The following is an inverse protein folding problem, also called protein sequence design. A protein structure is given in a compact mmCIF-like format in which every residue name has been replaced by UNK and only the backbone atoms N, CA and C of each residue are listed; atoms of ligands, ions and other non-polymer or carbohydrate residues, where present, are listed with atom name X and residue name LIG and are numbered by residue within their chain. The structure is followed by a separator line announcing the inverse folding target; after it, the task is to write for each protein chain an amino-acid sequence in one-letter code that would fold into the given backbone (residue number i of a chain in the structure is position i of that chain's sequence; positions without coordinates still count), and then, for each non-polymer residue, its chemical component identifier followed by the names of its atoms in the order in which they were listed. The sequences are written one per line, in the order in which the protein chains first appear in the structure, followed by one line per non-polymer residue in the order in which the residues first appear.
data_IF_944822692030
#
_entry.id   IF_944822692030
#
_cell.length_a   1.000
_cell.length_b   1.000
_cell.length_c   1.000
_cell.angle_alpha   90.00
_cell.angle_beta   90.00
_cell.angle_gamma   90.00
#
_symmetry.space_group_name_H-M   'P 1'
#
loop_
_entity.id
_entity.type
_entity.pdbx_description
1 polymer ?
#
# COMPACT_ATOMS: atom_id res chain seq x y z
N UNK A 1 43.73 -26.35 -49.18
CA UNK A 1 42.31 -26.39 -48.92
C UNK A 1 42.16 -26.16 -47.20
N UNK A 2 42.39 -24.79 -47.01
CA UNK A 2 42.11 -23.88 -45.36
C UNK A 2 40.56 -23.85 -45.07
N UNK A 3 39.84 -24.58 -44.43
CA UNK A 3 38.59 -24.65 -43.31
C UNK A 3 39.00 -23.34 -42.35
N UNK A 4 38.53 -22.16 -42.91
CA UNK A 4 37.31 -21.54 -41.98
C UNK A 4 36.80 -21.94 -41.02
N UNK A 5 36.36 -22.43 -39.82
CA UNK A 5 35.66 -22.18 -38.71
C UNK A 5 35.05 -20.75 -38.38
N UNK A 6 33.64 -20.14 -39.08
CA UNK A 6 33.08 -19.43 -38.04
C UNK A 6 32.80 -20.11 -36.87
N UNK A 7 33.06 -19.37 -35.96
CA UNK A 7 32.54 -19.26 -34.69
C UNK A 7 31.40 -18.20 -34.36
N UNK A 8 30.15 -18.78 -34.28
CA UNK A 8 29.15 -18.37 -33.98
C UNK A 8 29.07 -17.85 -32.59
N UNK A 9 29.50 -16.18 -31.95
CA UNK A 9 29.33 -16.05 -30.70
C UNK A 9 27.40 -15.93 -30.79
N UNK A 10 27.11 -16.73 -29.82
CA UNK A 10 25.84 -16.97 -29.19
C UNK A 10 25.60 -15.35 -28.32
N UNK A 11 25.40 -14.16 -28.28
CA UNK A 11 25.01 -13.34 -27.12
C UNK A 11 24.03 -13.59 -26.26
N UNK A 12 23.77 -13.70 -25.54
CA UNK A 12 22.19 -14.17 -24.45
C UNK A 12 21.76 -12.48 -24.59
N UNK A 13 20.89 -12.45 -25.67
CA UNK A 13 19.74 -11.04 -24.75
C UNK A 13 19.74 -11.62 -23.35
N UNK A 14 19.78 -10.96 -22.84
CA UNK A 14 19.21 -10.55 -21.31
C UNK A 14 17.98 -9.37 -21.99
N UNK A 15 16.43 -9.56 -21.61
CA UNK A 15 15.68 -9.15 -21.39
C UNK A 15 15.37 -8.62 -19.99
N UNK A 16 16.29 -7.39 -19.92
CA UNK A 16 15.74 -6.94 -18.64
C UNK A 16 14.55 -6.54 -19.01
N UNK A 17 13.75 -7.15 -18.33
CA UNK A 17 12.25 -6.81 -17.40
C UNK A 17 12.06 -5.41 -16.65
N UNK A 18 11.60 -4.64 -18.06
CA UNK A 18 11.54 -3.15 -17.46
C UNK A 18 10.47 -2.70 -16.36
N UNK A 19 10.42 -1.42 -15.44
CA UNK A 19 9.28 -1.48 -14.15
C UNK A 19 7.96 -1.88 -14.74
N UNK A 20 7.77 -2.43 -13.82
CA UNK A 20 5.81 -2.77 -13.92
C UNK A 20 5.55 -1.84 -13.36
N UNK A 21 4.22 -1.76 -13.84
CA UNK A 21 2.80 -0.85 -13.14
C UNK A 21 1.56 -1.98 -12.24
N UNK A 22 1.50 -2.39 -11.34
CA UNK A 22 0.45 -2.58 -10.49
C UNK A 22 -0.56 -2.05 -10.41
N UNK A 23 -1.70 -2.05 -10.82
CA UNK A 23 -2.63 -1.88 -10.17
C UNK A 23 -3.36 -2.16 -8.86
N UNK A 24 -3.71 -1.85 -7.92
CA UNK A 24 -4.07 -1.87 -6.42
C UNK A 24 -6.11 -1.82 -6.20
N UNK A 25 -6.39 -1.15 -7.30
CA UNK A 25 -7.94 -1.70 -7.15
C UNK A 25 -8.15 -3.02 -7.87
N UNK A 26 -8.50 -3.79 -6.23
CA UNK A 26 -8.81 -5.01 -6.25
C UNK A 26 -10.63 -5.08 -6.54
N UNK A 27 -10.77 -6.04 -7.68
CA UNK A 27 -12.05 -6.33 -8.33
C UNK A 27 -13.05 -7.20 -7.94
N UNK A 28 -12.17 -7.65 -6.51
CA UNK A 28 -12.55 -8.90 -5.57
C UNK A 28 -13.02 -7.95 -4.54
N UNK A 29 -12.54 -6.73 -3.80
CA UNK A 29 -12.68 -6.33 -3.04
C UNK A 29 -11.53 -7.29 -1.49
N UNK A 30 -10.75 -7.67 -1.70
CA UNK A 30 -9.85 -8.41 -1.12
C UNK A 30 -8.72 -7.60 -0.16
N UNK A 31 -8.56 -6.68 -0.80
CA UNK A 31 -7.16 -5.60 -0.47
C UNK A 31 -8.03 -4.67 0.56
N UNK A 32 -7.48 -4.69 1.81
CA UNK A 32 -8.11 -4.61 3.01
C UNK A 32 -7.23 -3.46 3.93
N UNK A 33 -7.45 -2.60 4.83
CA UNK A 33 -6.80 -1.65 5.40
C UNK A 33 -7.54 -2.21 7.06
N UNK A 34 -6.58 -2.27 7.85
CA UNK A 34 -7.59 -2.74 9.03
C UNK A 34 -6.58 -1.42 9.95
N UNK A 35 -7.49 -1.38 10.75
CA UNK A 35 -7.31 -0.02 11.79
C UNK A 35 -7.99 -0.44 13.16
N UNK A 36 -6.95 0.26 14.33
CA UNK A 36 -7.22 -0.13 15.73
C UNK A 36 -6.77 0.65 16.65
N UNK A 37 -8.02 1.19 17.70
CA UNK A 37 -7.37 2.54 18.46
C UNK A 37 -7.65 1.93 20.31
N UNK A 38 -6.60 1.95 20.60
CA UNK A 38 -7.13 1.56 22.06
C UNK A 38 -6.60 2.32 23.20
N UNK A 39 -7.99 2.75 23.66
CA UNK A 39 -8.00 3.94 25.06
C UNK A 39 -8.37 3.26 26.09
N UNK A 40 -7.85 4.09 27.15
CA UNK A 40 -8.48 3.60 28.18
C UNK A 40 -9.69 3.29 29.05
N UNK A 41 -10.51 3.75 27.85
CA UNK A 41 -11.92 3.05 28.44
C UNK A 41 -12.77 2.36 27.26
N UNK A 42 -12.07 2.28 25.86
CA UNK A 42 -12.89 1.93 24.87
C UNK A 42 -11.19 1.50 23.67
N UNK A 43 -11.81 0.07 23.09
CA UNK A 43 -10.99 -0.06 21.99
C UNK A 43 -11.75 -0.54 20.73
N UNK A 44 -11.29 0.59 19.89
CA UNK A 44 -12.16 0.73 18.13
C UNK A 44 -11.49 -0.35 17.18
N UNK A 45 -11.91 -1.06 16.83
CA UNK A 45 -11.32 -1.82 15.87
C UNK A 45 -12.79 -1.52 14.49
N UNK A 46 -11.69 -1.13 13.31
CA UNK A 46 -12.11 -0.96 11.88
C UNK A 46 -11.57 -1.78 10.96
N UNK A 47 -12.03 -1.61 9.60
CA UNK A 47 -11.86 -1.95 8.08
C UNK A 47 -12.14 -0.94 7.59
N UNK A 48 -10.78 -0.87 6.13
CA UNK A 48 -11.46 -0.31 5.05
C UNK A 48 -10.90 -0.98 4.02
N UNK A 49 -11.70 -1.51 2.59
CA UNK A 49 -11.80 -2.00 1.62
C UNK A 49 -11.46 -0.71 0.54
N UNK A 50 -11.58 0.21 0.27
CA UNK A 50 -11.58 0.83 -0.96
C UNK A 50 -10.43 1.83 -1.27
N UNK A 51 -9.33 0.85 -1.72
CA UNK A 51 -8.07 0.88 -1.83
C UNK A 51 -7.82 0.91 -3.49
N UNK A 52 -7.38 1.72 -4.11
CA UNK A 52 -7.26 1.60 -5.25
C UNK A 52 -5.04 2.36 -5.31
N UNK A 53 -5.21 2.42 -6.24
CA UNK A 53 -3.92 3.12 -6.85
C UNK A 53 -3.01 2.39 -7.50
N UNK A 54 -1.65 2.59 -8.03
CA UNK A 54 -0.77 2.06 -9.07
C UNK A 54 0.92 2.30 -8.53
N UNK A 55 1.59 1.53 -8.49
CA UNK A 55 2.79 1.26 -8.23
C UNK A 55 3.49 1.12 -9.46
N UNK A 56 4.97 1.59 -9.67
CA UNK A 56 5.57 1.17 -10.49
C UNK A 56 6.86 -0.14 -10.17
N UNK A 57 6.73 -0.84 -9.84
CA UNK A 57 7.97 -1.95 -9.97
C UNK A 57 8.56 -2.35 -10.31
N UNK A 58 10.06 -2.39 -10.31
CA UNK A 58 11.11 -3.44 -11.17
C UNK A 58 11.62 -4.55 -10.16
N UNK A 59 12.03 -5.64 -10.38
CA UNK A 59 12.31 -6.49 -9.30
C UNK A 59 14.01 -6.71 -9.13
N UNK A 60 14.65 -6.10 -10.19
CA UNK A 60 16.03 -5.60 -10.81
C UNK A 60 16.53 -4.82 -10.34
N UNK A 61 15.76 -3.51 -9.92
CA UNK A 61 15.80 -1.88 -9.55
C UNK A 61 14.80 -1.91 -8.23
N UNK A 62 14.41 -2.56 -7.27
CA UNK A 62 13.06 -2.17 -5.88
C UNK A 62 13.09 -0.64 -5.11
N UNK A 63 14.53 -0.59 -5.38
CA UNK A 63 14.74 0.89 -4.75
C UNK A 63 14.28 1.78 -5.43
N UNK A 64 14.26 2.45 -7.00
CA UNK A 64 13.27 2.99 -7.59
C UNK A 64 11.74 2.34 -7.58
N UNK A 65 11.25 2.20 -7.00
CA UNK A 65 9.67 1.72 -6.31
C UNK A 65 9.02 2.95 -6.46
N UNK A 66 8.16 3.24 -6.68
CA UNK A 66 7.62 5.19 -6.52
C UNK A 66 6.09 4.72 -7.15
N UNK A 67 4.98 5.68 -6.72
CA UNK A 67 3.42 5.45 -6.66
C UNK A 67 2.43 6.11 -6.11
N UNK A 68 1.67 5.75 -5.88
CA UNK A 68 0.35 6.45 -5.15
C UNK A 68 -0.94 5.43 -4.79
N UNK A 69 -0.86 5.26 -3.49
CA UNK A 69 -1.98 4.36 -3.32
C UNK A 69 -3.31 5.42 -2.50
N UNK A 70 -4.23 5.38 -2.84
CA UNK A 70 -5.15 5.82 -2.33
C UNK A 70 -6.37 5.13 -1.45
N UNK A 71 -6.59 5.40 -0.29
CA UNK A 71 -7.95 5.32 0.18
C UNK A 71 -9.30 6.15 0.46
N UNK A 72 -10.74 5.21 0.04
CA UNK A 72 -11.75 6.00 0.12
C UNK A 72 -12.02 6.01 1.46
N UNK A 73 -12.25 7.09 2.09
CA UNK A 73 -12.45 7.84 3.03
C UNK A 73 -13.78 6.97 3.86
N UNK A 74 -15.03 7.32 2.89
CA UNK A 74 -16.10 6.46 3.58
C UNK A 74 -16.38 5.10 3.52
N UNK A 75 -15.26 4.11 2.94
CA UNK A 75 -14.94 2.87 2.57
C UNK A 75 -14.30 2.82 4.36
N UNK A 76 -14.09 3.43 5.32
CA UNK A 76 -13.71 2.82 7.09
C UNK A 76 -14.89 2.34 7.39
N UNK A 77 -14.90 1.35 7.72
CA UNK A 77 -16.10 0.55 8.84
C UNK A 77 -15.61 0.43 10.40
N UNK A 78 -16.97 0.81 10.91
CA UNK A 78 -16.62 0.41 12.37
C UNK A 78 -18.05 -0.45 12.58
N UNK A 79 -18.23 -1.71 13.41
CA UNK A 79 -19.43 -2.66 13.80
C UNK A 79 -20.29 -1.23 14.31
N UNK A 80 -20.26 -0.10 15.46
CA UNK A 80 -21.12 0.30 15.52
C UNK A 80 -21.34 1.60 14.96
N UNK A 81 -22.72 1.70 14.84
CA UNK A 81 -23.80 3.04 13.58
C UNK A 81 -23.06 3.86 14.13
N UNK A 82 -23.44 4.34 15.23
CA UNK A 82 -23.30 5.73 16.06
C UNK A 82 -22.03 5.76 16.16
N UNK A 83 -20.91 5.02 15.88
CA UNK A 83 -19.50 5.69 16.37
C UNK A 83 -18.97 5.81 14.65
N UNK A 84 -19.52 4.49 13.36
CA UNK A 84 -18.98 5.05 11.90
C UNK A 84 -19.70 6.99 11.54
N UNK A 85 -20.67 6.90 11.72
CA UNK A 85 -21.53 8.32 11.86
C UNK A 85 -20.61 9.54 12.37
N UNK A 86 -19.97 9.10 13.80
CA UNK A 86 -19.25 10.23 14.05
C UNK A 86 -17.75 10.51 13.46
N UNK A 87 -17.21 9.18 13.02
CA UNK A 87 -15.88 9.41 12.03
C UNK A 87 -16.27 9.19 10.86
N UNK A 88 -16.81 9.51 10.28
CA UNK A 88 -17.06 9.94 8.60
C UNK A 88 -17.34 11.56 8.54
N UNK A 89 -18.25 12.02 10.07
CA UNK A 89 -18.46 13.15 10.33
C UNK A 89 -17.59 14.55 10.24
N UNK A 90 -17.89 15.89 9.85
CA UNK A 90 -17.07 17.08 9.85
C UNK A 90 -16.14 17.49 11.06
N UNK A 91 -16.40 16.90 12.45
CA UNK A 91 -15.63 16.80 13.43
C UNK A 91 -14.22 15.99 13.36
N UNK A 92 -14.60 14.65 12.64
CA UNK A 92 -13.48 13.69 12.71
C UNK A 92 -12.83 13.46 11.37
N UNK A 93 -13.34 12.42 10.26
CA UNK A 93 -12.75 12.88 9.23
C UNK A 93 -13.23 13.56 8.11
N UNK A 94 -14.38 13.73 8.05
CA UNK A 94 -15.22 15.19 6.71
C UNK A 94 -14.71 14.28 5.73
N UNK A 95 -15.61 13.27 5.66
CA UNK A 95 -14.98 12.23 3.95
C UNK A 95 -16.15 12.73 2.80
N UNK A 96 -16.91 13.97 3.49
CA UNK A 96 -17.85 14.33 2.28
C UNK A 96 -16.77 15.76 2.16
N UNK A 97 -15.65 16.40 2.32
CA UNK A 97 -14.77 17.17 2.32
C UNK A 97 -13.51 16.40 1.56
N UNK A 98 -13.27 15.51 2.40
CA UNK A 98 -12.24 14.97 1.99
C UNK A 98 -12.20 13.54 2.01
N UNK A 99 -12.73 13.16 0.71
CA UNK A 99 -13.14 12.07 -0.02
C UNK A 99 -12.31 10.98 0.06
N UNK A 100 -10.96 11.46 0.23
CA UNK A 100 -9.64 9.91 -0.21
C UNK A 100 -8.36 10.46 0.97
N UNK A 101 -7.59 9.23 1.47
CA UNK A 101 -6.45 9.43 2.19
C UNK A 101 -5.71 9.11 1.12
N UNK A 102 -4.40 9.48 1.27
CA UNK A 102 -3.58 9.07 -0.30
C UNK A 102 -2.28 8.68 0.61
N UNK A 103 -0.85 7.94 0.28
CA UNK A 103 -0.13 8.00 0.38
C UNK A 103 0.90 7.90 -0.69
N UNK A 104 1.74 8.82 -1.20
CA UNK A 104 2.48 8.97 -2.43
C UNK A 104 4.03 8.46 -1.85
N UNK A 105 4.35 7.25 -2.58
CA UNK A 105 5.75 6.38 -2.28
C UNK A 105 6.81 7.13 -3.31
N UNK A 106 7.84 7.98 -2.86
CA UNK A 106 8.65 8.31 -3.83
C UNK A 106 10.14 7.44 -4.00
N UNK A 107 10.20 6.45 -3.02
CA UNK A 107 11.49 5.19 -2.86
C UNK A 107 11.16 4.09 -1.80
N UNK A 108 12.31 3.23 -2.15
CA UNK A 108 12.19 2.38 -1.12
C UNK A 108 13.67 2.57 -0.15
N UNK A 109 14.15 2.69 0.81
CA UNK A 109 15.17 2.17 1.36
C UNK A 109 15.28 1.07 2.35
N UNK A 110 16.37 0.68 2.79
CA UNK A 110 16.71 0.06 3.86
C UNK A 110 16.38 -1.56 3.32
N UNK A 111 17.03 -1.69 1.76
CA UNK A 111 16.10 -2.97 1.40
C UNK A 111 16.84 -4.54 1.95
N UNK A 112 16.30 -5.21 1.90
CA UNK A 112 16.67 -7.00 2.80
C UNK A 112 15.60 -7.51 2.00
N UNK A 113 16.24 -8.66 1.66
CA UNK A 113 15.43 -9.61 1.09
C UNK A 113 15.74 -10.89 2.28
N UNK A 114 14.53 -11.64 2.24
CA UNK A 114 13.94 -12.40 3.12
C UNK A 114 13.69 -13.84 2.37
N UNK A 115 14.27 -14.42 2.07
CA UNK A 115 13.39 -16.02 0.98
C UNK A 115 12.43 -15.13 0.04
N UNK A 116 11.39 -15.20 -0.60
CA UNK A 116 10.43 -14.21 -1.36
C UNK A 116 10.36 -13.07 -1.20
N UNK A 117 10.36 -12.35 0.08
CA UNK A 117 9.89 -11.30 0.55
C UNK A 117 11.15 -10.39 0.88
N UNK A 118 11.36 -9.07 0.50
CA UNK A 118 11.88 -7.54 0.28
C UNK A 118 11.17 -6.75 0.94
N UNK A 119 11.99 -6.45 2.42
CA UNK A 119 11.09 -5.66 3.94
C UNK A 119 12.26 -4.73 3.04
N UNK A 120 11.52 -3.49 3.59
CA UNK A 120 12.15 -2.07 3.36
C UNK A 120 11.57 -0.93 3.84
N UNK A 121 11.67 0.31 3.77
CA UNK A 121 11.24 1.78 4.53
C UNK A 121 11.09 2.27 2.95
N UNK A 122 9.38 2.54 2.88
CA UNK A 122 8.76 3.20 1.96
C UNK A 122 8.43 4.35 2.44
N UNK A 123 9.49 5.61 2.10
CA UNK A 123 9.68 6.54 2.33
C UNK A 123 8.59 7.83 0.85
N UNK A 124 7.78 7.94 1.77
CA UNK A 124 6.96 8.94 1.00
C UNK A 124 6.48 9.92 1.51
N UNK A 125 4.66 10.46 1.40
CA UNK A 125 3.86 11.13 2.05
C UNK A 125 2.72 10.50 2.20
N UNK A 126 1.99 10.48 3.40
CA UNK A 126 0.51 10.33 3.76
C UNK A 126 -0.10 11.85 3.97
N UNK A 127 -1.35 11.54 3.13
CA UNK A 127 -2.24 13.24 3.22
C UNK A 127 -3.46 12.47 4.10
N UNK A 128 -3.72 13.00 4.85
CA UNK A 128 -5.25 12.73 5.46
C UNK A 128 -5.39 14.34 5.69
N UNK A 129 -7.20 14.45 5.72
CA UNK A 129 -7.58 15.90 5.94
C UNK A 129 -7.02 17.18 5.31
N UNK A 130 -6.53 16.16 3.95
CA UNK A 130 -5.43 17.61 3.54
C UNK A 130 -4.46 18.01 4.53
N UNK A 131 -3.46 17.37 5.02
CA UNK A 131 -3.12 17.54 6.14
C UNK A 131 -1.70 16.38 5.11
N UNK A 132 -0.82 16.89 4.91
CA UNK A 132 0.24 15.92 4.45
C UNK A 132 2.29 16.17 5.55
N UNK A 133 1.59 14.81 5.33
CA UNK A 133 3.51 14.62 6.35
C UNK A 133 4.37 13.59 5.42
N UNK A 134 5.78 13.57 5.76
CA UNK A 134 6.33 12.74 5.17
C UNK A 134 6.64 11.50 6.27
N UNK A 135 6.50 10.45 5.94
CA UNK A 135 6.25 9.38 6.32
C UNK A 135 7.05 7.88 6.15
N UNK A 136 8.22 7.19 6.76
CA UNK A 136 8.86 6.79 6.16
C UNK A 136 8.06 4.44 6.84
N UNK A 137 7.43 4.14 6.17
CA UNK A 137 6.51 3.26 6.16
C UNK A 137 7.34 1.69 6.40
N UNK A 138 7.39 0.84 7.56
CA UNK A 138 8.22 -0.32 7.23
C UNK A 138 7.22 -1.27 6.19
N UNK A 139 7.44 -1.43 5.05
CA UNK A 139 6.95 -2.62 4.38
C UNK A 139 7.52 -3.49 3.86
N UNK A 140 7.12 -5.08 3.49
CA UNK A 140 7.12 -6.22 2.72
C UNK A 140 6.17 -6.36 1.23
N UNK A 141 7.38 -6.22 0.37
CA UNK A 141 7.14 -6.47 -0.67
C UNK A 141 7.06 -8.21 -1.06
N UNK A 142 6.27 -8.62 -1.95
CA UNK A 142 6.32 -9.97 -2.85
C UNK A 142 5.82 -10.04 -3.87
N UNK A 143 7.08 -10.51 -4.76
CA UNK A 143 7.15 -10.01 -6.54
C UNK A 143 6.65 -11.36 -7.04
N UNK A 144 5.37 -11.93 -7.36
CA UNK A 144 5.09 -13.23 -7.74
C UNK A 144 4.80 -13.25 -9.32
N UNK A 145 5.75 -13.27 -10.22
CA UNK A 145 6.17 -13.65 -11.72
C UNK A 145 4.76 -14.62 -11.92
N UNK A 146 3.79 -14.33 -13.34
CA UNK A 146 3.04 -15.30 -13.75
C UNK A 146 1.62 -15.53 -12.76
N UNK A 147 1.81 -15.02 -11.66
CA UNK A 147 1.19 -15.49 -10.26
C UNK A 147 -0.76 -14.75 -10.53
N UNK A 148 -0.90 -13.94 -11.27
CA UNK A 148 -2.11 -13.37 -11.52
C UNK A 148 -3.49 -14.06 -12.03
N UNK A 149 -2.59 -15.02 -12.61
CA UNK A 149 -4.10 -16.04 -13.67
C UNK A 149 -4.22 -16.96 -12.48
N UNK A 150 -3.67 -17.43 -11.60
CA UNK A 150 -4.02 -18.21 -10.46
C UNK A 150 -4.72 -17.37 -9.66
N UNK A 151 -4.61 -15.93 -8.97
CA UNK A 151 -5.70 -14.97 -8.62
C UNK A 151 -7.02 -14.55 -9.22
N UNK A 152 -7.01 -14.34 -10.39
CA UNK A 152 -7.88 -13.33 -11.24
C UNK A 152 -8.30 -13.95 -12.31
N UNK A 153 -7.69 -14.96 -12.91
CA UNK A 153 -7.97 -15.90 -14.09
C UNK A 153 -7.27 -15.14 -15.66
N UNK A 154 -6.68 -14.07 -15.25
CA UNK A 154 -6.03 -13.22 -16.40
C UNK A 154 -4.37 -13.46 -16.64
N UNK A 155 -3.77 -13.82 -17.28
CA UNK A 155 -2.49 -14.09 -17.12
C UNK A 155 -1.54 -12.66 -16.72
N UNK A 156 -1.12 -12.93 -16.33
CA UNK A 156 0.09 -11.51 -15.16
C UNK A 156 1.05 -12.19 -14.15
N UNK A 157 1.25 -10.37 -13.69
CA UNK A 157 1.88 -10.87 -11.94
C UNK A 157 1.52 -9.81 -11.24
N UNK A 158 1.70 -10.50 -10.07
CA UNK A 158 1.09 -9.88 -8.81
C UNK A 158 2.17 -8.95 -7.47
N UNK A 159 1.98 -7.96 -7.01
CA UNK A 159 2.73 -7.70 -6.19
C UNK A 159 1.74 -7.32 -4.87
N UNK A 160 2.49 -8.36 -4.15
CA UNK A 160 2.01 -7.99 -2.40
C UNK A 160 2.49 -7.20 -1.60
N UNK A 161 1.84 -6.43 -1.23
CA UNK A 161 2.23 -5.36 -0.26
C UNK A 161 2.11 -5.58 1.53
N UNK A 162 2.46 -5.90 2.31
CA UNK A 162 2.24 -5.62 3.70
C UNK A 162 2.99 -4.85 4.40
N UNK A 163 2.35 -4.58 5.25
CA UNK A 163 2.61 -3.25 6.43
C UNK A 163 1.97 -3.24 7.39
N UNK A 164 2.80 -2.78 8.81
CA UNK A 164 2.10 -2.71 10.11
C UNK A 164 3.12 -1.23 10.61
N UNK A 165 1.84 -0.21 10.50
CA UNK A 165 2.92 0.92 11.23
C UNK A 165 1.62 1.65 12.10
N UNK A 166 1.82 2.94 12.94
CA UNK A 166 1.51 3.51 13.70
C UNK A 166 1.23 5.11 12.78
N UNK A 167 0.11 5.58 12.84
CA UNK A 167 -0.41 6.94 12.78
C UNK A 167 -1.10 7.83 14.24
N UNK A 168 -0.58 9.12 14.71
CA UNK A 168 -1.33 9.46 15.32
C UNK A 168 -2.30 10.61 14.61
N UNK A 169 -3.42 10.79 15.37
CA UNK A 169 -4.76 11.68 14.57
C UNK A 169 -4.41 13.18 14.59
N UNK A 170 -3.63 12.98 16.03
CA UNK A 170 -3.42 14.51 16.60
C UNK A 170 -2.64 15.61 14.92
N UNK A 171 -1.30 14.60 15.08
CA UNK A 171 -0.69 15.01 13.52
C UNK A 171 -1.58 15.34 12.34
N UNK A 172 -2.45 15.03 11.97
CA UNK A 172 -4.00 15.24 11.35
C UNK A 172 -4.88 16.31 11.11
N UNK A 173 -4.37 17.12 12.82
CA UNK A 173 -5.45 18.08 12.84
C UNK A 173 -6.94 17.50 13.49
N UNK A 174 -6.91 16.06 14.00
CA UNK A 174 -8.18 14.98 14.31
C UNK A 174 -8.55 15.38 15.49
N UNK A 175 -9.25 16.24 16.34
CA UNK A 175 -9.73 16.25 17.37
C UNK A 175 -8.64 16.92 18.37
N UNK A 176 -7.08 16.88 18.09
CA UNK A 176 -6.32 17.13 18.84
C UNK A 176 -5.91 17.23 20.65
N UNK A 177 -5.66 16.19 21.04
CA UNK A 177 -5.66 16.38 22.62
C UNK A 177 -7.64 16.14 23.35
N UNK A 178 -8.41 15.97 22.44
CA UNK A 178 -9.54 15.33 22.67
C UNK A 178 -9.57 14.07 22.72
N UNK A 179 -10.71 13.69 23.69
CA UNK A 179 -11.58 12.47 23.83
C UNK A 179 -10.57 11.20 23.88
N UNK A 180 -9.11 11.36 24.55
CA UNK A 180 -8.05 10.71 24.54
C UNK A 180 -8.10 9.33 25.72
N UNK A 181 -9.57 9.68 26.26
CA UNK A 181 -9.94 8.71 26.92
C UNK A 181 -10.36 7.40 26.52
N UNK A 182 -11.13 7.93 25.36
CA UNK A 182 -12.21 6.76 24.36
C UNK A 182 -11.71 6.59 22.87
N UNK A 183 -10.75 7.71 22.37
CA UNK A 183 -10.83 7.43 21.26
C UNK A 183 -9.16 7.88 21.32
N UNK A 184 -8.26 6.59 21.21
CA UNK A 184 -7.02 7.13 21.39
C UNK A 184 -5.91 7.90 20.09
N UNK A 185 -4.96 8.78 20.65
CA UNK A 185 -4.19 9.45 19.53
C UNK A 185 -3.48 8.56 18.09
N UNK A 186 -2.99 7.61 18.72
CA UNK A 186 -2.42 6.74 18.31
C UNK A 186 -2.83 5.56 17.93
N UNK A 187 -3.07 5.00 16.43
CA UNK A 187 -4.20 4.15 15.71
C UNK A 187 -2.38 3.04 15.11
N UNK A 188 -2.90 2.33 15.38
CA UNK A 188 -2.27 0.66 14.40
C UNK A 188 -3.00 0.61 13.25
N UNK A 189 -1.98 0.62 12.41
CA UNK A 189 -2.49 0.53 11.14
C UNK A 189 -2.08 -1.08 10.39
N UNK A 190 -2.25 -1.40 9.40
CA UNK A 190 -1.94 -3.14 9.14
C UNK A 190 -2.61 -3.36 7.80
N UNK A 191 -2.22 -3.34 6.88
CA UNK A 191 -2.59 -3.64 4.94
C UNK A 191 -1.94 -4.62 4.22
N UNK A 192 -2.91 -5.54 3.87
CA UNK A 192 -2.44 -6.46 3.12
C UNK A 192 -3.22 -6.10 1.81
N UNK A 193 -2.48 -5.73 0.74
CA UNK A 193 -2.44 -5.61 -0.43
C UNK A 193 -1.74 -6.32 -1.62
N UNK A 194 -2.78 -7.11 -2.86
CA UNK A 194 -2.12 -7.18 -3.72
C UNK A 194 -2.65 -6.10 -5.46
N UNK A 195 -1.53 -5.64 -5.81
CA UNK A 195 -1.51 -5.19 -6.93
C UNK A 195 -1.27 -6.04 -7.85
N UNK A 196 -1.80 -6.43 -9.33
CA UNK A 196 -2.46 -6.42 -10.21
C UNK A 196 -1.25 -6.22 -11.52
N UNK A 197 -0.71 -6.34 -12.42
CA UNK A 197 -0.10 -6.27 -13.38
C UNK A 197 -0.42 -7.40 -14.45
N UNK A 198 -1.61 -7.62 -15.45
CA UNK A 198 -2.07 -8.34 -16.56
C UNK A 198 -0.46 -7.82 -17.94
N UNK A 199 -0.52 -9.02 -18.23
CA UNK A 199 -0.15 -8.84 -19.78
C UNK A 199 -0.47 -8.78 -20.62
N UNK A 200 -0.59 -7.18 -21.14
CA UNK A 200 -0.87 -7.09 -22.58
C UNK A 200 -0.84 -7.72 -23.85
#
# INVERSE_FOLDING_TARGET
MKHIRFFFFFFPVLLFGGAKAFDFKDPKGVNTVIFQLDALLESINGSAGGVSGNVSFDPEKPAETSGTIFLEASSLRVDNSVLQEHMHGEDWLDVQKFPTIEFSLANLTQLKQQGRSLHALAEGKMTIRNVTLKMNLPVELTYLEGMLEKRNRVPGDLLIVRSKFKVKRDDFGIKPGEYLDKVANEIDISINLAGACPVK
#
